data_IF_837486132951
#
_entry.id   IF_837486132951
#
_cell.length_a   1.000
_cell.length_b   1.000
_cell.length_c   1.000
_cell.angle_alpha   90.00
_cell.angle_beta   90.00
_cell.angle_gamma   90.00
#
_symmetry.space_group_name_H-M   'P 1'
#
loop_
_entity.id
_entity.type
_entity.pdbx_description
1 polymer ?
#
# COMPACT_ATOMS: atom_id res chain seq x y z
N UNK A 1 -8.66 -19.39 3.54
CA UNK A 1 -7.52 -19.19 2.46
C UNK A 1 -7.36 -17.83 1.35
N UNK A 2 -6.19 -17.06 1.10
CA UNK A 2 -6.02 -16.10 0.88
C UNK A 2 -6.17 -16.34 -0.81
N UNK A 3 -6.70 -14.92 -0.94
CA UNK A 3 -7.46 -15.34 -2.90
C UNK A 3 -6.62 -13.79 -2.97
N UNK A 4 -5.61 -13.72 -3.70
CA UNK A 4 -5.15 -13.10 -4.38
C UNK A 4 -4.81 -12.71 -6.31
N UNK A 5 -4.37 -12.12 -6.78
CA UNK A 5 -5.01 -12.13 -7.97
C UNK A 5 -4.21 -13.50 -9.33
N UNK A 6 -2.88 -13.51 -8.56
CA UNK A 6 -1.68 -14.28 -9.26
C UNK A 6 -2.23 -15.48 -8.91
N UNK A 7 -3.21 -15.71 -7.96
CA UNK A 7 -3.64 -17.46 -7.56
C UNK A 7 -4.80 -17.43 -8.73
N UNK A 8 -6.02 -16.51 -8.32
CA UNK A 8 -7.25 -16.68 -8.44
C UNK A 8 -7.34 -16.45 -10.39
N UNK A 9 -6.62 -15.58 -10.77
CA UNK A 9 -6.50 -15.19 -12.05
C UNK A 9 -5.54 -15.89 -13.18
N UNK A 10 -4.31 -15.42 -12.90
CA UNK A 10 -3.08 -15.78 -13.47
C UNK A 10 -2.87 -17.38 -13.25
N UNK A 11 -2.94 -17.46 -12.20
CA UNK A 11 -2.79 -19.53 -11.63
C UNK A 11 -3.87 -20.46 -11.73
N UNK A 12 -5.10 -19.80 -12.53
CA UNK A 12 -6.20 -20.38 -12.96
C UNK A 12 -6.02 -20.71 -14.56
N UNK A 13 -5.09 -20.03 -15.56
CA UNK A 13 -5.04 -20.03 -16.74
C UNK A 13 -3.36 -20.35 -17.27
N UNK A 14 -3.03 -21.18 -16.42
CA UNK A 14 -1.38 -20.99 -16.93
C UNK A 14 -1.11 -21.75 -17.79
N UNK A 15 -2.11 -22.60 -17.70
CA UNK A 15 -1.79 -24.03 -18.66
C UNK A 15 -1.75 -23.35 -20.45
N UNK A 16 -2.50 -21.89 -20.64
CA UNK A 16 -3.05 -21.58 -21.73
C UNK A 16 -1.58 -21.25 -22.49
N UNK A 17 -1.33 -22.06 -23.86
CA UNK A 17 0.05 -21.80 -24.54
C UNK A 17 0.08 -20.37 -24.94
N UNK A 18 -0.55 -19.62 -25.16
CA UNK A 18 -0.49 -17.69 -25.36
C UNK A 18 -0.44 -16.77 -24.18
N UNK A 19 -0.07 -17.40 -22.96
CA UNK A 19 0.48 -16.71 -21.51
C UNK A 19 1.56 -17.12 -21.33
N UNK A 20 1.98 -16.14 -20.94
CA UNK A 20 3.68 -16.20 -20.62
C UNK A 20 4.03 -15.35 -19.43
N UNK A 21 4.13 -15.99 -18.63
CA UNK A 21 4.68 -15.50 -16.50
C UNK A 21 6.01 -15.08 -16.51
N UNK A 22 6.54 -14.26 -16.66
CA UNK A 22 8.12 -13.98 -16.70
C UNK A 22 8.53 -13.56 -14.95
N UNK A 23 8.90 -14.46 -13.68
CA UNK A 23 8.84 -13.63 -12.88
C UNK A 23 10.53 -13.55 -12.49
N UNK A 24 10.61 -12.67 -11.42
CA UNK A 24 12.13 -11.56 -10.95
C UNK A 24 12.59 -11.68 -12.08
N UNK A 25 11.72 -10.80 -12.94
CA UNK A 25 12.20 -9.89 -14.01
C UNK A 25 11.79 -8.62 -14.19
N UNK A 26 13.12 -7.38 -13.84
CA UNK A 26 12.63 -6.24 -13.29
C UNK A 26 12.59 -5.77 -14.63
N UNK A 27 11.84 -4.56 -15.00
CA UNK A 27 11.49 -3.62 -16.01
C UNK A 27 12.37 -2.23 -15.82
N UNK A 28 13.14 -1.93 -16.50
CA UNK A 28 14.09 -1.05 -16.33
C UNK A 28 13.38 0.36 -16.85
N UNK A 29 13.39 0.10 -18.11
CA UNK A 29 12.05 0.97 -18.95
C UNK A 29 11.30 0.83 -20.36
N UNK A 30 10.56 1.29 -20.68
CA UNK A 30 9.65 1.20 -21.91
C UNK A 30 10.71 2.15 -23.32
N UNK A 31 10.78 0.91 -23.93
CA UNK A 31 11.72 2.12 -25.46
C UNK A 31 10.54 2.27 -26.14
N UNK A 32 11.01 3.65 -26.07
CA UNK A 32 9.64 4.66 -27.22
C UNK A 32 10.34 5.56 -28.30
N UNK A 33 9.89 5.43 -29.41
CA UNK A 33 10.14 6.34 -30.60
C UNK A 33 9.45 7.66 -30.44
N UNK A 34 10.91 8.52 -30.43
CA UNK A 34 10.16 10.04 -30.30
C UNK A 34 9.52 10.76 -31.30
N UNK A 35 9.87 10.27 -32.52
CA UNK A 35 8.85 10.63 -33.75
C UNK A 35 6.88 10.13 -33.99
N UNK A 36 6.89 8.59 -33.58
CA UNK A 36 5.96 8.42 -33.64
C UNK A 36 5.14 8.10 -32.30
N UNK A 37 5.87 7.80 -31.57
CA UNK A 37 5.30 7.83 -30.09
C UNK A 37 4.99 6.32 -29.74
N UNK A 38 5.70 5.13 -30.91
CA UNK A 38 5.65 3.89 -30.43
C UNK A 38 6.12 3.42 -29.24
N UNK A 39 5.57 2.54 -28.35
CA UNK A 39 6.25 1.61 -27.43
C UNK A 39 6.50 0.14 -27.98
N UNK A 40 7.54 0.06 -28.50
CA UNK A 40 7.87 -1.24 -29.21
C UNK A 40 8.38 -2.17 -28.58
N UNK A 41 9.22 -1.77 -27.89
CA UNK A 41 10.38 -2.84 -26.94
C UNK A 41 10.33 -2.52 -25.35
N UNK A 42 10.17 -3.40 -24.61
CA UNK A 42 10.70 -2.93 -22.82
C UNK A 42 11.74 -3.90 -22.56
N UNK A 43 12.45 -2.59 -21.57
CA UNK A 43 13.70 -3.59 -21.49
C UNK A 43 13.59 -4.39 -19.94
N UNK A 44 14.60 -5.23 -19.86
CA UNK A 44 14.02 -6.13 -18.84
C UNK A 44 15.45 -6.52 -18.18
N UNK A 45 15.39 -6.76 -16.73
CA UNK A 45 16.62 -7.62 -16.23
C UNK A 45 16.30 -8.74 -15.67
N UNK A 46 17.11 -9.97 -15.97
CA UNK A 46 16.78 -11.11 -15.37
C UNK A 46 17.91 -11.82 -14.69
N UNK A 47 18.23 -11.89 -13.20
CA UNK A 47 19.72 -11.86 -12.76
C UNK A 47 20.44 -11.21 -13.00
N UNK A 48 21.55 -11.18 -13.93
CA UNK A 48 22.77 -10.30 -14.55
C UNK A 48 22.49 -9.59 -15.82
N UNK A 49 21.21 -10.12 -16.58
CA UNK A 49 21.42 -10.15 -18.15
C UNK A 49 19.94 -8.95 -18.11
N UNK A 50 20.92 -7.79 -19.15
CA UNK A 50 19.59 -7.37 -19.55
C UNK A 50 18.82 -7.65 -20.79
N UNK A 51 17.90 -7.76 -21.28
CA UNK A 51 17.04 -8.32 -22.48
C UNK A 51 16.32 -6.90 -23.15
N UNK A 52 15.99 -6.85 -24.18
CA UNK A 52 14.75 -6.18 -25.32
C UNK A 52 13.60 -7.64 -25.55
N UNK A 53 12.55 -6.93 -24.85
CA UNK A 53 11.15 -7.75 -24.94
C UNK A 53 10.35 -7.03 -25.95
N UNK A 54 10.00 -7.48 -27.33
CA UNK A 54 9.58 -6.72 -28.16
C UNK A 54 7.93 -7.14 -28.26
N UNK A 55 7.01 -5.97 -28.56
CA UNK A 55 5.63 -6.12 -28.42
C UNK A 55 4.65 -5.62 -29.36
N UNK A 56 4.19 -6.48 -30.03
CA UNK A 56 3.37 -6.17 -31.47
C UNK A 56 3.02 -5.18 -31.59
N UNK A 57 1.92 -4.91 -30.28
CA UNK A 57 0.59 -4.55 -30.52
C UNK A 57 0.95 -3.21 -29.68
N UNK A 58 0.42 -3.77 -28.32
CA UNK A 58 0.71 -3.30 -27.23
C UNK A 58 1.86 -3.47 -25.88
N UNK A 59 1.99 -2.10 -25.15
CA UNK A 59 2.59 -2.42 -23.75
C UNK A 59 1.88 -1.56 -22.92
N UNK A 60 1.32 -2.71 -21.82
CA UNK A 60 0.34 -2.37 -20.83
C UNK A 60 1.64 -2.15 -19.65
N UNK A 61 1.21 -0.79 -18.85
CA UNK A 61 2.23 -0.44 -17.42
C UNK A 61 1.02 -0.70 -16.03
N UNK A 62 1.40 -1.70 -15.43
CA UNK A 62 0.66 -2.33 -14.50
C UNK A 62 1.91 -2.49 -13.40
N UNK A 63 2.63 -1.36 -12.89
CA UNK A 63 3.63 -1.58 -11.99
C UNK A 63 3.00 -1.34 -10.70
N UNK A 64 2.28 -0.22 -10.39
CA UNK A 64 1.32 0.48 -9.30
C UNK A 64 1.76 1.60 -9.38
N UNK A 65 1.30 2.57 -8.17
CA UNK A 65 1.52 3.98 -8.15
C UNK A 65 2.99 4.12 -7.91
N UNK A 66 3.72 3.65 -7.42
CA UNK A 66 4.92 3.68 -7.24
C UNK A 66 5.93 3.82 -8.38
N UNK A 67 5.88 2.31 -8.89
CA UNK A 67 6.74 1.65 -9.56
C UNK A 67 6.60 2.32 -10.82
N UNK A 68 5.32 2.43 -11.78
CA UNK A 68 4.85 2.72 -12.96
C UNK A 68 5.50 4.48 -13.47
N UNK A 69 5.32 5.35 -12.38
CA UNK A 69 5.94 6.84 -12.59
C UNK A 69 7.41 6.78 -12.66
N UNK A 70 8.21 5.83 -11.91
CA UNK A 70 9.46 5.53 -11.91
C UNK A 70 10.07 4.71 -13.41
N UNK A 71 9.11 4.15 -14.00
CA UNK A 71 9.20 3.54 -15.27
C UNK A 71 9.00 4.26 -16.51
N UNK A 72 8.30 5.33 -15.91
CA UNK A 72 8.00 6.52 -16.85
C UNK A 72 8.82 6.93 -17.34
N UNK A 73 9.26 7.60 -15.87
CA UNK A 73 10.02 8.85 -15.72
C UNK A 73 11.37 8.52 -16.69
N UNK A 74 12.07 7.07 -16.22
CA UNK A 74 13.55 6.51 -16.80
C UNK A 74 12.81 6.18 -18.41
N UNK A 75 11.75 6.08 -18.74
CA UNK A 75 11.35 5.85 -20.19
C UNK A 75 11.52 7.68 -20.54
N UNK A 76 11.91 8.46 -20.56
CA UNK A 76 11.95 9.98 -20.59
C UNK A 76 10.05 10.40 -20.64
N UNK A 77 9.36 9.66 -19.86
CA UNK A 77 8.29 10.40 -20.25
C UNK A 77 7.95 10.77 -18.55
N UNK A 78 8.17 12.26 -18.04
CA UNK A 78 7.73 13.08 -17.51
C UNK A 78 8.23 14.22 -16.52
N UNK A 79 8.47 15.14 -16.13
CA UNK A 79 8.64 16.52 -15.78
C UNK A 79 9.87 16.91 -16.29
N UNK A 80 10.04 17.71 -17.84
CA UNK A 80 11.21 17.92 -18.38
C UNK A 80 12.44 18.34 -17.25
N UNK A 81 12.34 19.11 -16.59
CA UNK A 81 13.45 19.83 -15.65
C UNK A 81 14.01 18.40 -14.57
N UNK A 82 13.17 17.97 -14.31
CA UNK A 82 13.05 16.70 -13.09
C UNK A 82 13.94 15.29 -14.01
N UNK A 83 13.77 15.38 -15.04
CA UNK A 83 14.46 14.61 -15.92
C UNK A 83 15.68 14.39 -16.52
N UNK A 84 15.78 15.99 -16.94
CA UNK A 84 17.44 17.01 -17.45
C UNK A 84 17.73 16.60 -15.99
N UNK A 85 17.48 16.61 -14.85
CA UNK A 85 18.42 16.58 -13.66
C UNK A 85 19.06 15.30 -13.58
N UNK A 86 18.55 14.32 -14.26
CA UNK A 86 18.83 12.89 -13.86
C UNK A 86 19.31 12.34 -15.48
N UNK A 87 19.71 13.68 -16.11
CA UNK A 87 20.59 12.74 -17.47
C UNK A 87 20.11 12.23 -18.78
N UNK A 88 18.34 12.53 -17.97
CA UNK A 88 17.11 11.61 -18.84
C UNK A 88 17.24 12.09 -19.98
N UNK A 89 17.00 11.37 -21.77
CA UNK A 89 16.36 12.26 -22.49
C UNK A 89 14.89 12.39 -22.01
N UNK A 90 14.47 13.37 -22.79
CA UNK A 90 12.31 14.16 -22.70
C UNK A 90 12.44 13.76 -23.95
N UNK A 91 11.34 12.42 -24.04
CA UNK A 91 10.67 12.48 -24.99
C UNK A 91 8.81 12.95 -24.43
N UNK A 92 8.26 12.61 -23.68
CA UNK A 92 7.04 13.82 -23.30
C UNK A 92 7.11 14.77 -22.10
N UNK A 93 7.00 15.36 -22.03
CA UNK A 93 7.01 16.74 -20.85
C UNK A 93 5.56 16.35 -20.25
N UNK A 94 4.86 15.06 -18.84
CA UNK A 94 3.97 15.13 -18.97
C UNK A 94 4.26 15.31 -16.87
N UNK A 95 3.01 15.85 -15.84
CA UNK A 95 3.31 15.33 -14.87
C UNK A 95 2.95 14.30 -14.09
N UNK A 96 3.96 12.99 -14.28
CA UNK A 96 4.22 11.81 -14.34
C UNK A 96 4.85 12.15 -12.64
N UNK A 97 4.47 11.18 -11.77
CA UNK A 97 5.07 11.31 -10.34
C UNK A 97 4.05 11.93 -9.53
N UNK A 98 3.41 13.17 -9.98
CA UNK A 98 2.57 13.92 -9.07
C UNK A 98 1.10 13.47 -9.12
N UNK A 99 0.35 14.22 -7.81
CA UNK A 99 -1.20 13.55 -7.65
C UNK A 99 -0.82 12.48 -6.85
N UNK A 100 -0.39 12.24 -6.33
CA UNK A 100 -0.27 11.61 -5.34
C UNK A 100 -0.96 11.30 -4.40
N UNK A 101 -1.91 10.15 -3.51
CA UNK A 101 -2.80 10.14 -2.96
C UNK A 101 -2.85 8.71 -2.21
N UNK A 102 -3.21 9.35 -0.65
CA UNK A 102 -3.02 8.20 0.36
C UNK A 102 -3.74 8.45 1.85
N UNK A 103 -4.33 7.41 2.43
CA UNK A 103 -5.34 7.70 3.24
C UNK A 103 -4.48 7.47 4.16
N UNK A 104 -4.47 8.50 5.12
CA UNK A 104 -3.84 8.96 6.26
C UNK A 104 -4.76 8.19 7.56
N UNK A 105 -4.42 7.28 8.15
CA UNK A 105 -4.81 6.72 9.49
C UNK A 105 -4.48 6.92 10.80
N UNK A 106 -4.78 8.17 11.30
CA UNK A 106 -4.27 7.82 12.80
C UNK A 106 -4.28 6.85 13.98
N UNK A 107 -3.02 6.48 14.26
CA UNK A 107 -2.66 5.28 15.50
C UNK A 107 -3.25 5.61 16.90
N UNK A 108 -3.14 6.96 17.29
CA UNK A 108 -3.38 7.27 18.48
C UNK A 108 -4.62 6.44 19.85
N UNK A 109 -5.47 6.16 19.06
CA UNK A 109 -6.30 6.08 20.22
C UNK A 109 -6.77 4.08 20.46
N UNK A 110 -6.47 3.86 21.60
CA UNK A 110 -6.83 2.40 21.99
C UNK A 110 -7.42 1.85 23.34
N UNK A 111 -8.65 1.14 23.55
CA UNK A 111 -9.38 1.12 24.56
C UNK A 111 -9.21 -0.39 24.95
N UNK A 112 -9.24 -0.38 25.86
CA UNK A 112 -9.64 -1.91 26.74
C UNK A 112 -11.33 -2.90 26.64
N UNK A 113 -10.83 -3.60 26.51
CA UNK A 113 -12.52 -4.19 25.84
C UNK A 113 -12.20 -5.58 27.28
N UNK A 114 -13.40 -5.15 27.78
CA UNK A 114 -14.59 -6.25 28.79
C UNK A 114 -15.16 -7.44 27.57
N UNK A 115 -13.98 -8.21 26.93
CA UNK A 115 -14.36 -9.37 25.75
C UNK A 115 -13.86 -11.08 26.48
N UNK A 116 -15.25 -11.22 27.23
CA UNK A 116 -14.92 -12.67 27.53
C UNK A 116 -14.49 -13.66 25.86
N UNK A 117 -15.08 -13.19 25.19
CA UNK A 117 -15.06 -13.96 23.83
C UNK A 117 -13.60 -13.80 23.22
N UNK A 118 -12.75 -13.56 23.68
CA UNK A 118 -11.68 -13.14 23.38
C UNK A 118 -9.90 -13.57 24.07
N UNK A 119 -10.49 -14.63 25.28
CA UNK A 119 -9.72 -15.20 25.98
C UNK A 119 -7.95 -16.13 24.84
N UNK A 120 -7.20 -15.84 25.62
CA UNK A 120 -5.80 -16.32 24.63
C UNK A 120 -5.88 -17.77 24.54
N UNK A 121 -5.63 -18.38 23.20
CA UNK A 121 -5.55 -19.68 22.42
C UNK A 121 -4.78 -20.41 22.77
N UNK A 122 -4.40 -21.24 22.52
CA UNK A 122 -3.08 -22.23 22.30
C UNK A 122 -2.56 -22.10 20.81
N UNK A 123 -1.31 -21.68 20.84
CA UNK A 123 -0.99 -21.43 19.27
C UNK A 123 -1.22 -22.61 18.55
N UNK A 124 -1.36 -23.76 19.20
CA UNK A 124 -1.12 -25.11 18.02
C UNK A 124 -2.49 -25.33 18.05
N UNK A 125 -3.47 -25.09 19.01
CA UNK A 125 -4.69 -25.64 18.63
C UNK A 125 -5.12 -24.86 17.56
N UNK A 126 -5.07 -23.13 17.82
CA UNK A 126 -4.89 -22.15 16.52
C UNK A 126 -4.73 -23.01 15.16
N UNK A 127 -3.16 -23.62 15.28
CA UNK A 127 -3.22 -23.66 13.74
C UNK A 127 -3.67 -25.61 13.67
N UNK A 128 -4.19 -26.27 14.42
CA UNK A 128 -5.07 -27.18 14.02
C UNK A 128 -6.17 -27.19 13.49
N UNK A 129 -6.82 -26.38 14.37
CA UNK A 129 -8.23 -25.51 14.01
C UNK A 129 -7.89 -25.01 12.52
N UNK A 130 -7.50 -24.41 12.11
CA UNK A 130 -7.08 -23.51 11.08
C UNK A 130 -6.72 -24.73 9.35
N UNK A 131 -5.78 -25.78 10.22
CA UNK A 131 -5.59 -26.63 9.21
C UNK A 131 -6.65 -27.73 8.76
N UNK A 132 -7.41 -27.88 9.49
CA UNK A 132 -7.95 -29.71 9.68
C UNK A 132 -9.69 -28.92 9.21
N UNK A 133 -10.22 -27.35 9.64
CA UNK A 133 -11.26 -26.85 9.37
C UNK A 133 -11.58 -25.78 8.54
N UNK A 134 -10.49 -25.43 8.53
CA UNK A 134 -9.97 -23.81 7.70
C UNK A 134 -10.84 -22.51 8.41
N UNK A 135 -11.72 -22.75 9.84
CA UNK A 135 -11.91 -21.53 10.47
C UNK A 135 -10.88 -21.22 11.58
N UNK A 136 -11.51 -20.61 12.06
CA UNK A 136 -10.28 -19.93 13.41
C UNK A 136 -9.97 -18.61 13.21
N UNK A 137 -9.06 -17.65 13.76
CA UNK A 137 -8.20 -17.00 13.76
C UNK A 137 -7.39 -16.72 12.83
N UNK A 138 -6.82 -17.39 12.10
CA UNK A 138 -5.72 -17.82 10.81
C UNK A 138 -6.44 -18.08 9.39
N UNK A 139 -7.78 -18.14 9.56
CA UNK A 139 -8.48 -18.00 8.45
C UNK A 139 -9.13 -16.33 8.41
N UNK A 140 -8.82 -15.74 9.14
CA UNK A 140 -9.42 -14.10 8.96
C UNK A 140 -8.15 -13.18 8.88
N UNK A 141 -8.09 -11.81 8.66
CA UNK A 141 -6.74 -10.65 7.91
C UNK A 141 -6.72 -10.25 9.74
N UNK A 142 -7.34 -10.56 10.80
CA UNK A 142 -6.88 -10.24 11.94
C UNK A 142 -7.06 -8.54 12.14
N UNK A 143 -7.01 -7.42 10.82
CA UNK A 143 -7.29 -6.06 11.17
C UNK A 143 -8.52 -5.83 10.22
N UNK A 144 -8.94 -4.51 10.54
CA UNK A 144 -10.09 -4.41 9.93
C UNK A 144 -11.48 -5.41 9.90
N UNK A 145 -11.46 -6.04 11.02
CA UNK A 145 -12.80 -6.87 11.06
C UNK A 145 -14.25 -6.18 11.29
N UNK A 146 -14.14 -4.95 11.09
CA UNK A 146 -15.09 -4.37 11.12
C UNK A 146 -14.49 -3.06 10.16
N UNK A 147 -15.58 -2.34 9.66
CA UNK A 147 -15.50 -0.91 9.05
C UNK A 147 -16.58 0.21 9.16
N UNK A 148 -16.68 1.37 9.59
CA UNK A 148 -17.08 1.96 9.54
C UNK A 148 -16.71 3.51 8.70
N UNK A 149 -18.00 4.00 7.77
CA UNK A 149 -17.62 5.23 7.33
C UNK A 149 -18.78 5.93 8.34
N UNK A 150 -18.04 7.70 8.39
CA UNK A 150 -19.29 8.63 8.74
C UNK A 150 -18.86 9.76 8.09
N UNK A 151 -19.77 10.89 8.26
CA UNK A 151 -19.44 12.13 8.29
C UNK A 151 -19.51 12.74 9.15
N UNK A 152 -18.30 13.62 9.35
CA UNK A 152 -17.77 14.95 10.35
C UNK A 152 -18.29 16.13 10.45
N UNK A 153 -18.80 16.31 9.05
CA UNK A 153 -18.86 17.13 7.87
C UNK A 153 -20.60 17.74 7.96
N UNK A 154 -21.21 18.82 8.63
CA UNK A 154 -22.88 18.77 8.36
C UNK A 154 -23.40 18.84 7.01
N UNK A 155 -22.86 18.94 5.84
CA UNK A 155 -23.16 19.43 4.59
C UNK A 155 -22.55 18.50 3.85
N UNK A 156 -22.10 17.04 3.70
CA UNK A 156 -21.74 16.46 2.82
C UNK A 156 -22.52 15.34 2.67
N UNK A 157 -22.70 14.68 1.17
CA UNK A 157 -23.97 13.73 1.35
C UNK A 157 -22.64 12.25 1.23
N UNK A 158 -21.58 12.29 1.37
CA UNK A 158 -20.49 11.45 1.15
C UNK A 158 -19.51 11.06 2.51
N UNK A 159 -19.29 9.83 3.08
CA UNK A 159 -18.42 10.26 4.35
C UNK A 159 -16.55 10.63 3.61
N UNK A 160 -16.47 11.22 4.58
CA UNK A 160 -15.39 12.06 4.64
C UNK A 160 -14.11 11.26 5.70
N UNK A 161 -14.54 10.31 6.96
CA UNK A 161 -13.90 9.78 7.75
C UNK A 161 -14.16 8.14 7.97
N UNK A 162 -13.30 7.72 7.45
CA UNK A 162 -13.66 5.75 7.95
C UNK A 162 -12.80 5.52 9.50
N UNK A 163 -13.35 4.76 10.41
CA UNK A 163 -12.63 4.13 11.04
C UNK A 163 -12.08 2.32 10.85
N UNK A 164 -11.16 2.07 10.60
CA UNK A 164 -10.63 0.78 10.98
C UNK A 164 -10.20 0.41 12.59
N UNK A 165 -10.30 -0.65 12.49
CA UNK A 165 -10.01 -1.20 14.21
C UNK A 165 -9.59 -2.47 13.93
N UNK A 166 -8.66 -2.30 15.21
CA UNK A 166 -7.51 -3.56 15.36
C UNK A 166 -8.06 -4.08 16.47
N UNK A 167 -8.22 -5.37 16.73
CA UNK A 167 -8.50 -6.15 18.00
C UNK A 167 -7.44 -7.48 18.05
N UNK A 168 -6.75 -7.17 19.43
CA UNK A 168 -5.84 -7.49 19.85
C UNK A 168 -6.35 -8.65 20.76
N UNK A 169 -6.66 -9.74 20.97
CA UNK A 169 -6.56 -11.12 22.31
C UNK A 169 -5.61 -10.51 22.95
N UNK A 170 -6.31 -10.98 24.39
CA UNK A 170 -5.72 -10.81 25.72
C UNK A 170 -4.12 -11.97 25.06
N UNK A 171 -2.89 -11.18 25.63
CA UNK A 171 -1.40 -11.97 25.48
C UNK A 171 -1.28 -12.24 23.69
N UNK A 172 -1.87 -11.02 23.19
CA UNK A 172 -1.49 -11.19 21.97
C UNK A 172 0.04 -11.22 21.51
N UNK A 173 0.93 -12.52 21.22
CA UNK A 173 1.92 -12.15 20.70
C UNK A 173 2.63 -12.80 19.41
N UNK A 174 1.15 -12.31 18.31
CA UNK A 174 1.34 -12.08 16.97
C UNK A 174 1.21 -10.98 16.21
N UNK A 175 -0.04 -10.35 16.60
CA UNK A 175 -0.72 -9.09 15.83
C UNK A 175 -0.49 -8.07 16.42
N UNK A 176 -0.21 -7.61 17.76
CA UNK A 176 0.25 -6.53 18.41
C UNK A 176 1.36 -6.50 18.22
N UNK A 177 2.34 -7.11 18.45
CA UNK A 177 4.15 -6.63 17.89
C UNK A 177 4.13 -7.05 16.48
N UNK A 178 3.38 -7.54 15.21
CA UNK A 178 3.46 -6.97 14.03
C UNK A 178 3.01 -5.60 13.52
N UNK A 179 1.73 -5.00 14.04
CA UNK A 179 1.38 -3.76 14.01
C UNK A 179 2.20 -3.08 14.81
N UNK A 180 2.74 -2.80 15.80
CA UNK A 180 3.50 -2.33 16.45
C UNK A 180 4.55 -1.44 15.49
N UNK A 181 5.19 -2.44 15.31
CA UNK A 181 6.30 -2.68 13.89
C UNK A 181 5.84 -2.21 13.34
N UNK A 182 4.86 -2.43 12.43
CA UNK A 182 4.29 -1.80 11.07
C UNK A 182 4.47 -0.31 11.09
N UNK A 183 3.57 0.41 11.95
CA UNK A 183 3.46 1.55 12.35
C UNK A 183 4.57 2.46 12.83
N UNK A 184 6.20 1.44 12.89
CA UNK A 184 7.19 2.24 14.00
C UNK A 184 6.40 3.46 14.86
N UNK A 185 5.74 2.28 16.09
CA UNK A 185 5.17 2.86 16.90
C UNK A 185 6.69 3.60 18.07
N UNK A 186 6.73 4.46 19.11
CA UNK A 186 7.21 4.67 19.74
C UNK A 186 7.39 3.41 20.72
N UNK A 187 8.58 3.28 21.78
CA UNK A 187 9.21 2.49 22.80
C UNK A 187 8.17 2.48 23.83
N UNK A 188 7.93 4.06 24.25
CA UNK A 188 6.91 4.28 25.27
C UNK A 188 5.67 3.52 24.88
N UNK A 189 4.69 3.86 23.52
CA UNK A 189 3.65 4.01 23.47
C UNK A 189 3.70 1.75 23.21
N UNK A 190 4.53 1.40 22.79
CA UNK A 190 4.36 -0.12 22.39
C UNK A 190 3.94 -0.56 24.11
N UNK A 191 5.07 0.08 25.03
CA UNK A 191 5.31 -0.76 26.94
C UNK A 191 3.69 -0.40 27.12
N UNK A 192 2.80 0.90 26.69
CA UNK A 192 1.52 0.90 27.25
C UNK A 192 0.96 -0.06 26.88
N UNK A 193 0.97 -0.21 25.69
CA UNK A 193 -0.07 -1.12 24.71
C UNK A 193 0.11 -2.47 24.98
N UNK A 194 1.29 -2.97 25.28
CA UNK A 194 1.62 -4.15 25.84
C UNK A 194 1.33 -4.97 27.15
N UNK A 195 1.73 -3.83 28.08
CA UNK A 195 1.34 -3.86 29.60
C UNK A 195 -0.88 -3.97 29.81
N UNK A 196 -1.07 -2.79 28.54
CA UNK A 196 -3.02 -2.64 28.59
C UNK A 196 -3.18 -4.02 28.13
N UNK A 197 -2.23 -4.83 26.93
CA UNK A 197 -2.81 -6.19 26.27
C UNK A 197 -3.02 -7.52 26.92
N UNK A 198 -1.86 -7.29 28.65
CA UNK A 198 -0.87 -8.48 28.76
C UNK A 198 -2.19 -9.42 29.75
N UNK A 199 -3.67 -9.01 29.89
CA UNK A 199 -4.30 -9.82 30.52
C UNK A 199 -6.20 -9.29 29.98
N UNK A 200 -5.96 -8.29 29.02
CA UNK A 200 -7.35 -7.87 29.19
C UNK A 200 -7.43 -7.64 27.28
N UNK A 201 -8.21 -7.53 25.96
CA UNK A 201 -7.45 -7.65 24.80
C UNK A 201 -8.09 -5.88 24.44
N UNK A 202 -7.39 -5.75 23.71
CA UNK A 202 -7.03 -4.38 23.37
C UNK A 202 -7.59 -3.89 22.12
N UNK A 203 -8.40 -3.19 21.71
CA UNK A 203 -9.01 -2.44 20.44
C UNK A 203 -8.07 -1.49 20.36
N UNK A 204 -7.32 -1.34 19.04
CA UNK A 204 -7.34 0.01 18.29
C UNK A 204 -7.59 0.51 17.42
N UNK A 205 -8.32 1.91 17.92
CA UNK A 205 -9.48 2.76 16.31
C UNK A 205 -8.83 3.46 15.54
N UNK A 206 -8.63 3.27 14.39
CA UNK A 206 -8.23 3.68 13.22
C UNK A 206 -8.53 4.91 12.39
N UNK A 207 -9.33 6.35 13.17
CA UNK A 207 -9.42 7.18 12.25
C UNK A 207 -8.57 7.44 10.83
N UNK A 208 -9.40 7.30 10.12
CA UNK A 208 -8.67 7.86 8.58
C UNK A 208 -9.26 8.45 7.97
N UNK A 209 -8.82 9.55 7.12
CA UNK A 209 -9.72 10.37 5.79
C UNK A 209 -10.15 9.67 4.40
N UNK A 210 -11.36 9.64 4.09
CA UNK A 210 -11.49 8.91 3.25
C UNK A 210 -11.43 10.01 1.50
N UNK A 211 -10.95 11.11 1.62
CA UNK A 211 -11.18 11.92 0.75
C UNK A 211 -9.84 13.14 1.10
N UNK A 212 -8.83 12.27 1.20
CA UNK A 212 -7.46 13.60 1.52
C UNK A 212 -7.51 14.37 0.50
N UNK A 213 -7.35 16.03 0.52
CA UNK A 213 -6.78 17.36 -0.25
C UNK A 213 -5.75 17.47 -0.44
N UNK A 214 -4.44 17.01 0.69
CA UNK A 214 -3.53 16.98 0.21
C UNK A 214 -3.46 15.99 -1.01
N UNK A 215 -1.86 16.45 -1.38
CA UNK A 215 -1.19 15.94 -2.74
C UNK A 215 0.12 15.62 -2.56
N UNK A 216 1.08 14.35 -2.61
CA UNK A 216 2.56 13.83 -2.90
C UNK A 216 2.36 14.05 -4.33
N UNK A 217 3.77 13.49 -4.35
CA UNK A 217 4.49 13.00 -5.48
C UNK A 217 5.59 12.11 -5.14
N UNK A 218 6.02 10.95 -6.09
CA UNK A 218 7.00 10.22 -6.62
C UNK A 218 7.90 10.72 -7.58
N UNK A 219 9.35 10.82 -6.99
CA UNK A 219 10.21 11.10 -8.23
C UNK A 219 11.51 10.41 -8.52
N UNK A 220 12.18 10.68 -8.99
CA UNK A 220 13.16 9.65 -9.12
C UNK A 220 14.06 10.30 -7.72
N UNK A 221 15.22 9.35 -7.34
CA UNK A 221 16.37 9.04 -6.59
C UNK A 221 17.54 9.43 -7.49
N UNK A 222 17.78 8.47 -8.78
CA UNK A 222 18.39 8.32 -9.97
C UNK A 222 18.37 8.33 -11.21
N UNK A 223 19.30 7.63 -12.33
CA UNK A 223 18.66 7.63 -13.58
C UNK A 223 18.71 5.33 -13.39
N UNK A 224 18.63 5.09 -12.38
CA UNK A 224 18.74 3.75 -12.23
C UNK A 224 17.35 2.97 -11.58
N UNK A 225 16.99 1.90 -11.98
CA UNK A 225 15.68 1.40 -11.69
C UNK A 225 16.34 0.79 -10.47
N UNK A 226 17.07 0.16 -10.04
CA UNK A 226 17.11 -0.44 -8.65
C UNK A 226 17.02 0.71 -7.19
N UNK A 227 17.18 2.40 -7.53
CA UNK A 227 17.44 3.15 -6.46
C UNK A 227 16.00 3.39 -5.90
N UNK A 228 15.53 2.94 -5.09
CA UNK A 228 14.04 3.19 -4.79
C UNK A 228 13.92 4.76 -4.89
N UNK A 229 12.73 5.12 -5.70
CA UNK A 229 12.19 6.75 -5.93
C UNK A 229 12.38 7.24 -4.64
N UNK A 230 12.16 8.67 -4.41
CA UNK A 230 11.48 9.30 -3.12
C UNK A 230 10.53 9.96 -3.15
N UNK A 231 9.32 9.25 -2.02
CA UNK A 231 8.05 9.18 -1.85
C UNK A 231 7.46 10.55 -1.09
N UNK A 232 7.21 11.82 -1.05
CA UNK A 232 7.14 12.35 -0.62
C UNK A 232 5.64 12.62 -0.88
N UNK A 233 4.65 11.71 0.61
CA UNK A 233 3.10 11.45 0.81
C UNK A 233 2.15 12.38 0.81
N UNK A 234 3.02 14.12 0.95
CA UNK A 234 2.20 14.84 1.33
C UNK A 234 1.02 15.39 2.23
N UNK A 235 1.13 14.31 3.31
CA UNK A 235 0.23 14.25 4.49
C UNK A 235 -0.17 15.76 5.00
N UNK A 236 -1.50 16.05 5.12
CA UNK A 236 -1.53 17.31 5.97
C UNK A 236 -0.83 18.68 5.26
N UNK A 237 -0.86 18.99 4.18
CA UNK A 237 -0.13 19.87 3.06
C UNK A 237 -1.13 20.24 2.28
N UNK A 238 -2.73 20.30 2.68
CA UNK A 238 -3.09 21.01 1.71
C UNK A 238 -3.83 22.40 2.25
N UNK A 239 -3.29 23.20 1.33
CA UNK A 239 -3.41 24.75 2.05
C UNK A 239 -4.80 25.75 3.09
N UNK A 240 -5.72 24.55 2.67
CA UNK A 240 -7.09 24.82 3.83
C UNK A 240 -7.10 24.60 5.44
N UNK A 241 -6.13 23.33 5.26
CA UNK A 241 -6.11 22.68 6.91
C UNK A 241 -7.38 21.74 6.60
N UNK A 242 -7.92 21.07 5.55
CA UNK A 242 -9.56 20.22 5.79
C UNK A 242 -8.80 18.89 6.30
N UNK A 243 -7.63 18.42 5.95
CA UNK A 243 -7.57 17.23 6.26
C UNK A 243 -7.15 16.90 7.93
N UNK A 244 -6.23 17.83 8.09
CA UNK A 244 -6.28 18.27 9.94
C UNK A 244 -7.48 18.15 10.55
N UNK A 245 -8.43 19.29 9.76
CA UNK A 245 -9.55 19.23 10.53
C UNK A 245 -10.17 18.17 10.29
N UNK A 246 -10.70 17.56 9.39
CA UNK A 246 -11.89 16.18 9.11
C UNK A 246 -11.21 15.28 10.54
N UNK A 247 -9.83 15.12 10.16
CA UNK A 247 -8.85 14.45 11.53
C UNK A 247 -9.45 14.60 12.65
N UNK A 248 -9.13 15.82 13.16
CA UNK A 248 -8.99 16.74 14.62
C UNK A 248 -11.07 16.25 14.97
N UNK A 249 -12.13 16.03 13.83
CA UNK A 249 -13.04 16.17 13.81
C UNK A 249 -13.73 14.50 14.27
N UNK A 250 -12.52 13.61 13.66
CA UNK A 250 -12.94 12.04 13.59
C UNK A 250 -12.36 11.80 15.58
N UNK A 251 -11.44 12.96 16.04
CA UNK A 251 -11.13 11.81 17.16
C UNK A 251 -11.92 12.69 18.42
N UNK A 252 -12.41 13.58 18.33
CA UNK A 252 -13.73 14.10 18.50
C UNK A 252 -14.94 13.59 18.87
#
# INVERSE_FOLDING_TARGET
>A
MRANIGKTILGAIRERQNLFVSRQTLVEKIVINPENMEASEVRVRIGLQSLLIKARKEVILSAGTINSPQILMLSGIGPEEHLKQHNISVIKNLAVGENLQDHLFFTGFSVKLDLNALLPRDPIDTVYEYFKHRTGLLSTTGIASFLSFINTKKDSNVPNVSYRHIIFPASDDILLPAVVKAFGMEADVVEALDKANKYDPVMMILPGIVNPKSRGKVLLRSNKIEDMPLIYPGYMTDNGDEDIQSLLDAIR
#
